data_IF_288482913958
#
_entry.id   IF_288482913958
#
_cell.length_a   1.000
_cell.length_b   1.000
_cell.length_c   1.000
_cell.angle_alpha   90.00
_cell.angle_beta   90.00
_cell.angle_gamma   90.00
#
_symmetry.space_group_name_H-M   'P 1'
#
loop_
_entity.id
_entity.type
_entity.pdbx_description
1 polymer ?
#
# COMPACT_ATOMS: atom_id res chain seq x y z
N UNK A 1 -8.78 9.90 17.51
CA UNK A 1 -10.28 9.18 18.21
C UNK A 1 -11.19 10.25 17.71
N UNK A 2 -11.36 10.36 16.48
CA UNK A 2 -12.40 10.56 15.45
C UNK A 2 -13.83 10.73 16.71
N UNK A 3 -14.56 11.69 17.21
CA UNK A 3 -15.77 12.02 18.30
C UNK A 3 -16.81 11.74 17.12
N UNK A 4 -17.02 10.24 16.45
CA UNK A 4 -18.28 10.20 16.46
C UNK A 4 -19.49 10.35 16.70
N UNK A 5 -19.98 11.01 17.96
CA UNK A 5 -20.85 11.72 18.59
C UNK A 5 -21.26 12.83 17.79
N UNK A 6 -20.34 13.50 16.94
CA UNK A 6 -20.40 14.83 16.32
C UNK A 6 -21.61 14.75 14.93
N UNK A 7 -21.80 13.38 14.54
CA UNK A 7 -22.41 13.41 12.99
C UNK A 7 -23.80 13.01 13.38
N UNK A 8 -23.91 11.97 14.37
CA UNK A 8 -25.43 11.89 14.52
C UNK A 8 -26.65 12.49 14.27
N UNK A 9 -27.32 12.50 13.43
CA UNK A 9 -28.74 12.73 12.72
C UNK A 9 -28.54 14.37 11.74
N UNK A 10 -26.94 14.50 11.66
CA UNK A 10 -27.13 15.76 10.82
C UNK A 10 -26.49 15.22 8.70
N UNK A 11 -26.75 16.08 7.89
CA UNK A 11 -25.76 15.82 6.74
C UNK A 11 -24.58 16.70 7.00
N UNK A 12 -23.72 15.38 6.41
CA UNK A 12 -22.24 15.95 6.21
C UNK A 12 -21.93 16.32 5.16
N UNK A 13 -21.22 17.43 5.20
CA UNK A 13 -20.29 17.81 3.74
C UNK A 13 -19.14 17.45 3.72
N UNK A 14 -19.06 16.42 3.01
CA UNK A 14 -17.79 15.43 2.84
C UNK A 14 -16.75 16.47 1.19
N UNK A 15 -15.63 16.41 1.96
CA UNK A 15 -14.86 16.89 0.56
C UNK A 15 -13.81 15.56 0.48
N UNK A 16 -14.02 15.38 -1.07
CA UNK A 16 -13.38 13.91 -1.46
C UNK A 16 -12.08 14.07 -2.35
N UNK A 17 -10.66 14.09 -1.96
CA UNK A 17 -9.76 14.46 -2.72
C UNK A 17 -9.02 13.58 -3.17
N UNK A 18 -8.44 13.73 -4.57
CA UNK A 18 -8.28 12.41 -5.15
C UNK A 18 -8.18 12.46 -6.52
N UNK A 19 -7.41 11.89 -7.31
CA UNK A 19 -7.60 11.76 -8.79
C UNK A 19 -9.86 11.13 -9.24
N UNK A 20 -10.11 12.73 -9.68
CA UNK A 20 -11.57 12.81 -9.78
C UNK A 20 -11.76 11.67 -11.54
N UNK A 21 -11.33 11.15 -11.88
CA UNK A 21 -11.50 9.89 -12.93
C UNK A 21 -11.80 8.83 -12.55
N UNK A 22 -10.67 8.16 -11.55
CA UNK A 22 -10.82 7.18 -10.31
C UNK A 22 -12.25 6.30 -9.99
N UNK A 23 -12.09 5.27 -10.54
CA UNK A 23 -13.58 4.47 -9.84
C UNK A 23 -14.06 4.46 -8.82
N UNK A 24 -12.86 4.37 -7.95
CA UNK A 24 -12.91 4.69 -6.34
C UNK A 24 -13.62 5.94 -5.66
N UNK A 25 -13.41 7.00 -6.45
CA UNK A 25 -13.92 8.19 -6.22
C UNK A 25 -15.33 8.01 -6.88
N UNK A 26 -15.59 7.67 -7.56
CA UNK A 26 -17.13 7.51 -8.00
C UNK A 26 -17.76 6.33 -7.11
N UNK A 27 -17.26 5.47 -7.43
CA UNK A 27 -18.08 4.47 -5.90
C UNK A 27 -18.46 4.96 -4.99
N UNK A 28 -17.33 5.45 -4.12
CA UNK A 28 -17.65 5.84 -2.95
C UNK A 28 -18.64 6.87 -2.88
N UNK A 29 -18.71 7.93 -3.88
CA UNK A 29 -19.73 8.73 -4.06
C UNK A 29 -21.13 8.15 -3.55
N UNK A 30 -21.16 7.46 -4.76
CA UNK A 30 -22.31 6.55 -4.89
C UNK A 30 -22.63 5.85 -3.75
N UNK A 31 -21.61 5.19 -2.66
CA UNK A 31 -22.59 4.58 -1.80
C UNK A 31 -22.46 5.69 -0.47
N UNK A 32 -21.88 7.24 -0.56
CA UNK A 32 -21.88 8.05 0.37
C UNK A 32 -23.61 8.67 0.49
N UNK A 33 -23.69 8.37 -0.85
CA UNK A 33 -25.57 9.58 -1.49
C UNK A 33 -26.41 8.37 -0.87
N UNK A 34 -26.42 6.94 -1.01
CA UNK A 34 -27.06 5.92 -0.90
C UNK A 34 -27.18 5.95 0.71
N UNK A 35 -26.47 6.49 1.55
CA UNK A 35 -26.82 6.84 2.87
C UNK A 35 -27.37 7.97 3.68
N UNK A 36 -28.06 8.66 2.31
CA UNK A 36 -28.93 9.82 2.55
C UNK A 36 -27.90 11.01 2.41
N UNK A 37 -26.65 10.80 2.66
CA UNK A 37 -25.96 12.15 3.00
C UNK A 37 -25.65 12.93 1.95
N UNK A 38 -25.31 14.51 1.74
CA UNK A 38 -25.44 15.43 0.15
C UNK A 38 -23.94 14.96 -0.42
N UNK A 39 -23.77 14.83 -1.79
CA UNK A 39 -23.16 15.19 -2.67
C UNK A 39 -21.99 15.54 -2.58
N UNK A 40 -20.82 14.76 -2.40
CA UNK A 40 -19.18 15.27 -1.39
C UNK A 40 -18.61 16.21 -2.72
N UNK A 41 -18.24 17.32 -2.18
CA UNK A 41 -17.04 18.56 -3.00
C UNK A 41 -16.40 17.59 -2.93
N UNK A 42 -15.67 17.81 -4.63
CA UNK A 42 -14.37 16.77 -5.26
C UNK A 42 -13.44 17.51 -5.36
N UNK A 43 -12.27 17.43 -4.60
CA UNK A 43 -11.17 18.07 -4.92
C UNK A 43 -10.15 17.82 -5.60
N UNK A 44 -9.26 18.07 -6.77
CA UNK A 44 -8.62 17.01 -7.44
C UNK A 44 -7.29 17.78 -7.33
N UNK A 45 -6.04 16.54 -7.25
CA UNK A 45 -5.01 16.95 -6.88
C UNK A 45 -4.19 17.87 -7.61
N UNK A 46 -4.47 17.85 -8.68
CA UNK A 46 -3.92 18.55 -9.56
C UNK A 46 -3.59 20.03 -9.76
N UNK A 47 -5.39 19.95 -9.17
CA UNK A 47 -5.84 21.66 -8.47
C UNK A 47 -6.38 21.80 -6.98
N UNK A 48 -5.44 21.58 -6.25
CA UNK A 48 -5.72 21.95 -4.85
C UNK A 48 -5.42 23.30 -4.65
N UNK A 49 -7.37 23.62 -4.22
CA UNK A 49 -7.47 24.95 -3.75
C UNK A 49 -6.35 25.36 -2.80
N UNK A 50 -5.62 26.49 -2.89
CA UNK A 50 -5.30 27.50 -1.99
C UNK A 50 -5.92 28.15 -0.49
N UNK A 51 -7.45 28.09 -0.20
CA UNK A 51 -8.12 28.35 0.59
C UNK A 51 -7.99 27.09 1.16
N UNK A 52 -9.13 27.07 2.37
CA UNK A 52 -9.42 26.05 2.98
C UNK A 52 -11.48 25.41 2.49
N UNK A 53 -11.38 24.17 2.22
CA UNK A 53 -12.57 24.48 1.39
C UNK A 53 -13.84 24.59 2.61
N UNK A 54 -15.05 24.76 2.08
CA UNK A 54 -16.03 24.27 3.12
C UNK A 54 -16.91 23.02 3.52
N UNK A 55 -15.68 22.29 3.60
CA UNK A 55 -16.29 20.77 4.14
C UNK A 55 -16.14 20.64 5.51
N UNK A 56 -17.45 19.22 5.90
CA UNK A 56 -17.07 19.29 7.43
C UNK A 56 -15.83 18.47 7.53
N UNK A 57 -15.41 17.75 6.79
CA UNK A 57 -14.86 16.46 6.71
C UNK A 57 -14.10 15.90 5.26
N UNK A 58 -12.27 15.75 5.55
CA UNK A 58 -12.21 15.53 4.38
C UNK A 58 -11.82 13.70 4.29
N UNK A 59 -12.23 12.99 3.34
CA UNK A 59 -11.45 11.47 2.39
C UNK A 59 -10.51 11.74 1.34
N UNK A 60 -9.42 11.34 1.96
CA UNK A 60 -8.06 11.61 0.53
C UNK A 60 -7.98 10.25 0.37
N UNK A 61 -7.86 10.28 -1.15
CA UNK A 61 -7.86 8.91 -1.67
C UNK A 61 -6.82 8.84 -2.57
N UNK A 62 -6.10 7.89 -2.83
CA UNK A 62 -4.81 7.49 -3.79
C UNK A 62 -4.20 8.35 -4.59
N UNK A 63 -3.07 8.86 -5.16
CA UNK A 63 -2.75 9.57 -6.07
C UNK A 63 -2.11 8.86 -7.31
N UNK A 64 -2.31 7.45 -6.61
CA UNK A 64 -1.83 7.01 -7.76
C UNK A 64 -2.83 6.55 -9.30
N UNK A 65 -2.35 6.29 -10.07
CA UNK A 65 -2.83 5.91 -11.86
C UNK A 65 -3.24 6.94 -12.16
N UNK A 66 -2.40 8.30 -12.59
CA UNK A 66 -2.44 9.21 -13.12
C UNK A 66 -0.86 10.01 -13.67
N UNK A 67 -0.72 9.62 -14.99
CA UNK A 67 0.79 10.45 -15.06
C UNK A 67 0.74 11.36 -14.88
N UNK A 68 -0.05 12.87 -15.20
CA UNK A 68 -0.05 14.01 -15.46
C UNK A 68 0.12 14.58 -13.57
N UNK A 69 -0.66 13.67 -12.78
CA UNK A 69 -0.23 14.04 -11.06
C UNK A 69 1.06 13.82 -11.33
N UNK A 70 1.68 12.76 -11.58
CA UNK A 70 2.97 11.63 -11.22
C UNK A 70 3.91 12.75 -11.46
N UNK A 71 3.88 12.99 -12.45
CA UNK A 71 5.02 13.84 -12.93
C UNK A 71 5.09 15.38 -12.50
N UNK A 72 3.99 15.94 -12.34
CA UNK A 72 3.73 17.25 -10.90
C UNK A 72 4.49 16.90 -9.82
N UNK A 73 4.07 16.02 -8.92
CA UNK A 73 4.57 15.15 -7.56
C UNK A 73 6.06 14.90 -7.83
N UNK A 74 6.49 14.56 -8.91
CA UNK A 74 8.25 14.20 -8.75
C UNK A 74 8.21 15.59 -9.40
N UNK A 75 8.36 16.50 -10.06
CA UNK A 75 8.46 17.59 -9.79
C UNK A 75 8.73 18.56 -8.61
N UNK A 76 7.88 18.53 -7.73
CA UNK A 76 7.55 19.25 -6.40
C UNK A 76 8.14 18.68 -5.51
N UNK A 77 8.27 17.13 -5.29
CA UNK A 77 9.90 16.06 -4.85
C UNK A 77 10.59 16.47 -5.45
N UNK A 78 11.53 17.49 -5.88
CA UNK A 78 12.86 17.92 -6.40
C UNK A 78 13.32 17.27 -7.63
N UNK A 79 12.50 15.78 -8.11
CA UNK A 79 12.92 15.45 -9.43
C UNK A 79 12.93 16.30 -10.71
N UNK A 80 13.13 15.92 -11.69
CA UNK A 80 13.76 16.45 -12.99
C UNK A 80 11.95 17.21 -13.19
N UNK A 81 12.06 18.46 -14.58
CA UNK A 81 10.78 19.06 -14.80
C UNK A 81 10.34 18.40 -15.87
N UNK A 82 8.96 18.10 -15.91
CA UNK A 82 8.14 17.59 -16.76
C UNK A 82 9.15 15.74 -17.07
N UNK A 83 9.47 15.46 -15.99
CA UNK A 83 10.06 13.56 -15.95
C UNK A 83 9.19 12.45 -17.33
N UNK A 84 10.11 12.76 -17.93
CA UNK A 84 10.05 11.76 -18.96
C UNK A 84 9.21 10.34 -18.63
N UNK A 85 8.09 10.60 -17.81
CA UNK A 85 8.02 8.90 -17.40
C UNK A 85 6.65 8.61 -17.93
N UNK A 86 7.18 7.45 -18.35
CA UNK A 86 6.01 6.03 -19.51
C UNK A 86 5.06 5.94 -18.54
N UNK A 87 3.57 5.02 -18.98
CA UNK A 87 2.77 4.26 -17.97
C UNK A 87 3.23 3.24 -17.04
N UNK A 88 3.15 3.07 -16.45
CA UNK A 88 3.81 1.80 -15.71
C UNK A 88 5.62 1.74 -15.24
N UNK A 89 5.94 3.16 -15.73
CA UNK A 89 8.01 2.98 -15.53
C UNK A 89 7.66 3.22 -14.15
N UNK A 90 8.73 2.42 -13.65
CA UNK A 90 8.98 2.50 -12.37
C UNK A 90 10.13 3.06 -12.16
N UNK A 91 10.20 4.77 -11.96
CA UNK A 91 11.34 5.55 -11.76
C UNK A 91 11.11 6.50 -11.08
N UNK A 92 11.75 7.36 -10.27
CA UNK A 92 11.26 8.60 -9.14
C UNK A 92 10.86 8.50 -8.01
N UNK A 93 10.74 7.12 -7.58
CA UNK A 93 9.54 6.80 -6.88
C UNK A 93 9.58 7.89 -5.26
N UNK A 94 10.73 8.27 -5.05
CA UNK A 94 11.49 9.22 -3.96
C UNK A 94 11.09 10.13 -4.11
N UNK A 95 11.27 11.10 -5.21
CA UNK A 95 10.05 12.47 -5.43
C UNK A 95 8.97 12.26 -6.08
N UNK A 96 8.57 11.53 -6.01
CA UNK A 96 7.03 10.66 -5.98
C UNK A 96 6.19 11.45 -4.73
N UNK A 97 7.39 10.15 -3.86
CA UNK A 97 6.56 10.15 -2.55
C UNK A 97 6.84 11.61 -1.42
N UNK A 98 7.92 12.47 -2.01
CA UNK A 98 8.51 13.77 -1.28
C UNK A 98 7.06 15.07 -1.66
N UNK A 99 6.94 14.76 -2.79
CA UNK A 99 6.24 15.30 -3.97
C UNK A 99 4.19 15.18 -3.12
N UNK A 100 4.57 14.41 -3.23
CA UNK A 100 3.21 13.55 -2.44
C UNK A 100 3.09 14.36 -0.86
N UNK A 101 3.84 14.07 0.03
CA UNK A 101 4.37 14.72 1.17
C UNK A 101 3.68 16.20 1.28
N UNK A 102 4.51 16.75 0.17
CA UNK A 102 4.60 18.42 -0.23
C UNK A 102 2.49 18.35 0.11
N UNK A 103 1.90 17.95 -1.08
CA UNK A 103 0.59 18.03 -0.93
C UNK A 103 -0.49 17.81 0.23
N UNK A 104 -0.06 16.35 1.20
CA UNK A 104 -0.46 15.91 2.08
C UNK A 104 0.08 17.54 3.07
N UNK A 105 0.89 18.05 3.47
CA UNK A 105 0.99 19.08 4.06
C UNK A 105 0.28 20.24 3.64
N UNK A 106 -0.07 20.51 2.35
CA UNK A 106 -1.23 22.12 2.00
C UNK A 106 -2.52 21.32 2.47
N UNK A 107 -2.99 19.90 2.19
CA UNK A 107 -3.98 19.56 3.32
C UNK A 107 -3.96 19.43 4.18
N UNK A 108 -3.25 19.39 4.95
CA UNK A 108 -3.25 19.18 6.74
C UNK A 108 -3.13 20.63 7.15
N UNK A 109 -2.75 21.60 6.24
CA UNK A 109 -2.44 23.20 6.67
C UNK A 109 -4.05 24.12 6.34
N UNK A 110 -4.94 23.46 5.41
CA UNK A 110 -6.74 23.52 6.09
C UNK A 110 -7.15 23.13 7.39
N UNK A 111 -6.21 22.54 8.53
CA UNK A 111 -6.93 22.26 9.79
C UNK A 111 -8.69 21.19 9.55
N UNK A 112 -8.74 20.76 8.80
CA UNK A 112 -10.12 19.94 9.08
C UNK A 112 -9.48 18.80 9.17
N UNK A 113 -10.83 17.72 10.02
CA UNK A 113 -10.90 16.77 10.06
C UNK A 113 -10.31 15.68 8.66
N UNK A 114 -9.99 14.75 9.04
CA UNK A 114 -9.85 13.89 7.96
C UNK A 114 -9.91 12.17 8.42
N UNK A 115 -10.65 11.35 7.41
CA UNK A 115 -10.65 9.89 7.56
C UNK A 115 -9.71 9.24 8.01
N UNK A 116 -8.67 9.74 7.26
CA UNK A 116 -7.21 9.34 7.60
C UNK A 116 -6.20 10.43 7.59
N UNK A 117 -5.60 10.87 8.61
CA UNK A 117 -4.68 12.17 9.11
C UNK A 117 -3.76 12.27 7.70
N UNK A 118 -3.80 13.15 7.56
CA UNK A 118 -2.32 13.59 6.00
C UNK A 118 -0.97 12.55 6.38
N UNK A 119 -0.65 13.04 7.77
CA UNK A 119 0.40 12.83 8.71
C UNK A 119 0.86 11.04 8.72
N UNK A 120 -0.45 10.64 9.07
CA UNK A 120 -0.74 8.86 8.84
C UNK A 120 -0.22 9.01 7.55
N UNK A 121 -1.24 9.07 6.85
CA UNK A 121 -1.04 8.69 5.03
C UNK A 121 0.58 8.53 4.59
N UNK A 122 1.15 9.85 5.00
CA UNK A 122 2.42 9.69 4.75
C UNK A 122 3.39 8.75 5.22
N UNK A 123 3.20 8.53 6.77
CA UNK A 123 3.90 7.29 6.63
C UNK A 123 3.29 6.18 6.66
N UNK A 124 2.20 5.82 6.37
CA UNK A 124 2.06 4.49 5.67
C UNK A 124 2.62 4.04 4.19
N UNK A 125 2.57 5.17 3.78
CA UNK A 125 2.86 5.41 2.47
C UNK A 125 4.62 5.16 2.37
N UNK A 126 5.28 5.39 3.48
CA UNK A 126 6.75 4.65 3.41
C UNK A 126 7.13 3.23 4.49
N UNK A 127 7.33 2.77 3.66
CA UNK A 127 7.42 1.18 4.41
C UNK A 127 9.00 1.05 5.72
N UNK A 128 9.42 2.13 5.80
CA UNK A 128 10.51 2.08 6.75
C UNK A 128 10.00 3.01 7.86
N UNK A 129 9.09 4.01 7.62
CA UNK A 129 8.62 4.49 8.90
C UNK A 129 7.62 3.65 9.37
N UNK A 130 6.53 3.11 8.62
CA UNK A 130 5.75 2.16 8.87
C UNK A 130 6.51 0.87 10.10
N UNK A 131 7.50 0.41 9.46
CA UNK A 131 8.47 -0.24 10.35
C UNK A 131 9.08 -0.07 10.86
N UNK A 132 9.32 0.90 11.75
CA UNK A 132 9.95 1.46 13.05
C UNK A 132 8.61 1.49 13.82
N UNK A 133 7.46 2.16 13.35
CA UNK A 133 6.15 2.10 14.18
C UNK A 133 6.00 0.87 14.54
N UNK A 134 5.89 -0.19 13.93
CA UNK A 134 5.55 -1.73 14.41
C UNK A 134 6.21 -2.36 14.95
N UNK A 135 7.69 -2.10 14.95
CA UNK A 135 9.21 -2.53 15.91
C UNK A 135 8.37 -2.05 17.57
N UNK A 136 8.51 -0.51 17.61
CA UNK A 136 8.34 0.05 18.34
C UNK A 136 6.63 -0.19 19.42
N UNK A 137 6.10 -0.80 18.63
CA UNK A 137 4.43 -0.86 19.41
C UNK A 137 4.85 -2.64 19.81
N UNK A 138 5.76 -3.43 18.96
CA UNK A 138 5.47 -4.85 19.15
C UNK A 138 4.93 -5.52 18.33
N UNK A 139 4.67 -5.32 17.30
CA UNK A 139 4.01 -5.74 16.37
C UNK A 139 4.65 -6.80 15.11
N UNK A 140 4.13 -7.85 15.37
CA UNK A 140 4.98 -9.37 14.68
C UNK A 140 5.23 -8.49 13.02
N UNK A 141 6.36 -8.54 12.39
CA UNK A 141 7.05 -8.32 11.09
C UNK A 141 8.48 -9.54 10.37
N UNK A 142 8.40 -9.63 9.21
CA UNK A 142 9.57 -9.82 9.19
C UNK A 142 10.63 -8.87 9.59
N UNK A 143 12.24 -9.35 9.93
CA UNK A 143 13.23 -8.56 10.61
C UNK A 143 13.73 -7.75 8.80
N UNK A 144 14.06 -6.73 9.11
CA UNK A 144 13.88 -5.49 8.11
C UNK A 144 15.09 -4.55 8.08
N UNK A 145 15.97 -4.25 7.51
CA UNK A 145 16.82 -2.98 7.49
C UNK A 145 16.74 -1.89 6.20
N UNK A 146 17.22 -0.78 5.83
CA UNK A 146 17.71 -0.39 5.08
C UNK A 146 18.54 -1.08 3.95
N UNK A 147 18.12 -1.28 2.67
CA UNK A 147 19.64 -1.47 1.99
C UNK A 147 19.96 -0.43 1.71
N UNK A 148 21.80 -0.47 1.25
CA UNK A 148 22.24 -0.01 0.91
C UNK A 148 22.38 1.04 -0.58
N UNK A 149 22.25 2.06 -0.87
CA UNK A 149 22.43 2.73 -2.37
C UNK A 149 22.52 2.26 -3.37
N UNK A 150 23.85 1.00 -2.79
CA UNK A 150 24.96 1.32 -4.11
C UNK A 150 24.53 -0.38 -4.54
N UNK A 151 24.33 -0.88 -5.64
CA UNK A 151 25.05 -2.38 -6.05
C UNK A 151 25.81 -3.24 -5.20
N UNK A 152 27.35 -2.45 -5.35
CA UNK A 152 28.46 -2.66 -5.06
C UNK A 152 28.64 -2.95 -3.84
N UNK A 153 28.38 -2.05 -3.09
CA UNK A 153 28.28 -2.08 -1.53
C UNK A 153 27.27 -2.89 -0.92
N UNK A 154 25.81 -3.29 -1.95
CA UNK A 154 25.35 -4.40 -1.33
C UNK A 154 25.69 -5.71 -1.43
N UNK A 155 26.16 -5.55 -2.81
CA UNK A 155 27.31 -7.03 -2.98
C UNK A 155 27.94 -7.22 -2.26
N UNK A 156 28.75 -5.99 -1.86
CA UNK A 156 30.07 -6.48 -0.67
C UNK A 156 29.56 -7.33 0.28
N UNK A 157 28.43 -6.62 1.17
CA UNK A 157 27.80 -6.75 2.39
C UNK A 157 26.73 -8.31 2.61
N UNK A 158 26.65 -8.92 1.14
CA UNK A 158 25.47 -9.69 1.36
C UNK A 158 26.60 -11.55 1.52
N UNK A 159 25.60 -12.29 2.04
CA UNK A 159 26.52 -13.68 2.70
C UNK A 159 26.40 -14.28 1.44
N UNK A 160 27.01 -15.59 1.79
CA UNK A 160 27.56 -16.43 0.35
C UNK A 160 25.87 -17.26 -0.11
N UNK A 161 25.26 -16.96 0.99
CA UNK A 161 23.90 -17.88 0.27
C UNK A 161 22.44 -16.67 1.27
N UNK A 162 21.41 -16.52 0.54
CA UNK A 162 20.30 -15.94 1.26
C UNK A 162 19.25 -15.78 0.20
N UNK A 163 17.94 -15.29 1.19
CA UNK A 163 16.86 -15.00 0.50
C UNK A 163 16.25 -14.17 0.99
N UNK A 164 15.65 -12.89 0.32
CA UNK A 164 15.31 -12.00 1.09
C UNK A 164 14.25 -11.35 -0.06
N UNK A 165 13.35 -10.01 0.43
CA UNK A 165 12.57 -9.47 -0.40
C UNK A 165 13.12 -8.48 -0.53
N UNK A 166 13.40 -7.34 -1.42
CA UNK A 166 13.51 -6.25 -1.60
C UNK A 166 12.86 -5.35 -1.94
N UNK A 167 12.03 -4.05 -1.31
CA UNK A 167 10.75 -3.51 -1.28
C UNK A 167 11.34 -1.84 -1.97
N UNK A 168 10.43 -1.19 -2.73
CA UNK A 168 10.78 0.38 -2.55
C UNK A 168 10.24 1.09 -1.34
N UNK A 169 11.08 1.69 -0.20
CA UNK A 169 10.34 2.50 0.55
C UNK A 169 9.06 3.27 -0.10
N UNK A 170 8.55 3.60 -0.90
CA UNK A 170 7.72 4.31 -1.48
C UNK A 170 6.94 3.15 -3.26
N UNK A 171 6.02 3.23 -2.93
CA UNK A 171 5.45 2.74 -3.91
C UNK A 171 4.71 2.10 -3.50
N UNK A 172 3.90 1.55 -4.35
CA UNK A 172 2.12 0.69 -4.07
C UNK A 172 1.91 -0.33 -5.11
N UNK A 173 1.11 -1.68 -4.54
CA UNK A 173 0.56 -2.61 -6.11
C UNK A 173 1.69 -3.19 -6.42
N UNK A 174 2.60 -3.66 -5.49
CA UNK A 174 4.25 -4.46 -5.89
C UNK A 174 5.00 -4.29 -6.96
N UNK A 175 5.02 -2.42 -7.23
CA UNK A 175 5.91 -1.93 -7.98
C UNK A 175 7.38 -2.30 -7.81
N UNK A 176 8.18 -2.66 -8.36
CA UNK A 176 9.47 -2.99 -8.44
C UNK A 176 9.84 -3.77 -6.45
N UNK A 177 9.17 -4.78 -6.46
CA UNK A 177 9.36 -6.19 -5.30
C UNK A 177 10.32 -6.43 -6.19
N UNK A 178 11.49 -6.98 -5.45
CA UNK A 178 12.18 -8.19 -6.14
C UNK A 178 11.95 -9.06 -4.76
N UNK A 179 12.08 -10.55 -4.82
CA UNK A 179 12.17 -11.67 -4.35
C UNK A 179 13.43 -12.38 -5.10
N UNK A 180 14.36 -12.35 -3.84
CA UNK A 180 15.92 -12.58 -4.52
C UNK A 180 16.40 -13.74 -3.62
N UNK A 181 16.71 -14.89 -4.21
CA UNK A 181 17.26 -16.13 -3.79
C UNK A 181 18.51 -16.19 -4.37
N UNK A 182 19.90 -17.13 -3.60
CA UNK A 182 21.26 -16.96 -4.19
C UNK A 182 21.59 -18.03 -3.58
N UNK A 183 22.87 -19.13 -4.00
CA UNK A 183 23.71 -19.66 -3.69
C UNK A 183 25.05 -19.00 -4.05
N UNK A 184 26.20 -20.04 -3.26
CA UNK A 184 27.42 -19.38 -4.07
C UNK A 184 27.04 -19.68 -6.06
N UNK A 185 26.80 -20.32 -6.43
CA UNK A 185 26.38 -21.01 -7.63
C UNK A 185 25.14 -20.56 -8.19
N UNK A 186 24.26 -20.44 -7.53
CA UNK A 186 23.11 -19.89 -8.20
C UNK A 186 22.02 -18.58 -7.77
N UNK A 187 21.78 -17.95 -9.02
CA UNK A 187 20.34 -16.89 -8.12
C UNK A 187 19.59 -16.94 -9.08
N UNK A 188 18.55 -16.64 -8.00
CA UNK A 188 17.25 -15.81 -9.23
C UNK A 188 16.30 -14.96 -8.53
N UNK A 189 15.98 -13.63 -9.05
CA UNK A 189 15.37 -12.79 -8.67
C UNK A 189 13.99 -13.25 -9.24
N UNK A 190 12.77 -13.10 -8.88
CA UNK A 190 11.31 -12.47 -9.43
C UNK A 190 10.85 -11.73 -9.02
N UNK A 191 10.37 -10.60 -9.91
CA UNK A 191 9.64 -9.27 -9.78
C UNK A 191 8.65 -9.04 -11.39
N UNK A 192 7.97 -8.14 -10.30
CA UNK A 192 6.44 -7.81 -11.83
C UNK A 192 7.53 -6.60 -12.37
N UNK A 193 8.59 -6.91 -12.60
CA UNK A 193 9.35 -5.85 -13.68
C UNK A 193 9.86 -6.52 -15.10
N UNK A 194 9.59 -5.47 -16.26
CA UNK A 194 10.25 -5.73 -16.81
C UNK A 194 10.89 -4.77 -17.15
N UNK A 195 12.02 -5.16 -18.02
CA UNK A 195 13.46 -4.22 -18.98
C UNK A 195 12.96 -4.02 -20.16
N UNK A 196 13.08 -2.86 -20.66
CA UNK A 196 12.43 -2.59 -21.84
C UNK A 196 13.19 -1.47 -22.15
N UNK A 197 13.84 -1.09 -23.44
CA UNK A 197 15.13 -0.12 -24.00
C UNK A 197 15.67 0.56 -22.73
N UNK A 198 16.33 -0.13 -21.75
CA UNK A 198 17.45 0.22 -20.85
C UNK A 198 16.37 0.34 -19.14
N UNK A 199 15.34 0.80 -19.48
CA UNK A 199 14.62 1.11 -18.35
C UNK A 199 13.47 0.18 -17.74
N UNK A 200 12.82 0.49 -16.13
CA UNK A 200 12.41 -0.73 -15.61
C UNK A 200 10.60 0.04 -16.04
N UNK A 201 9.78 -1.44 -16.40
CA UNK A 201 8.17 -0.77 -16.19
C UNK A 201 7.79 -2.65 -15.34
N UNK A 202 6.20 -2.08 -14.76
CA UNK A 202 5.92 -2.72 -14.02
C UNK A 202 5.34 -3.78 -15.24
N UNK A 203 4.79 -5.12 -14.77
CA UNK A 203 4.64 -6.04 -15.09
C UNK A 203 2.86 -6.45 -14.65
N UNK A 204 2.18 -7.33 -14.84
CA UNK A 204 1.20 -8.03 -14.49
C UNK A 204 1.18 -9.55 -14.10
N UNK A 205 2.73 -9.91 -15.08
CA UNK A 205 3.42 -10.92 -14.73
C UNK A 205 4.65 -10.53 -13.99
N UNK A 206 4.90 -12.05 -12.98
CA UNK A 206 6.44 -12.21 -12.46
C UNK A 206 7.23 -12.87 -13.15
N UNK A 207 8.52 -11.79 -13.35
CA UNK A 207 9.26 -12.30 -14.47
C UNK A 207 10.14 -13.02 -13.17
N UNK A 208 11.59 -13.60 -14.28
CA UNK A 208 12.21 -14.61 -13.06
C UNK A 208 13.94 -14.10 -14.45
N UNK A 209 14.63 -13.31 -13.61
CA UNK A 209 16.19 -13.55 -13.94
C UNK A 209 16.89 -14.22 -12.83
N UNK A 210 17.66 -14.93 -13.67
CA UNK A 210 18.64 -15.81 -13.42
C UNK A 210 20.66 -15.52 -13.35
N UNK A 211 20.61 -14.39 -14.11
CA UNK A 211 22.18 -14.23 -14.49
C UNK A 211 22.37 -12.85 -13.38
N UNK A 212 23.25 -12.45 -12.42
CA UNK A 212 23.89 -11.65 -12.03
C UNK A 212 23.74 -10.22 -12.62
N UNK A 213 24.15 -10.28 -14.01
CA UNK A 213 24.03 -8.76 -15.06
C UNK A 213 22.87 -8.64 -14.93
N UNK A 214 21.49 -9.43 -15.17
CA UNK A 214 20.39 -9.00 -15.38
C UNK A 214 20.28 -8.71 -13.56
N UNK A 215 20.53 -9.24 -12.51
CA UNK A 215 20.07 -8.75 -11.39
C UNK A 215 20.19 -7.29 -10.89
N UNK A 216 21.92 -7.43 -11.61
CA UNK A 216 22.65 -5.92 -11.19
C UNK A 216 21.89 -4.74 -11.75
N UNK A 217 21.56 -4.73 -12.83
CA UNK A 217 21.00 -4.07 -14.10
C UNK A 217 19.89 -3.42 -13.44
N UNK A 218 18.65 -4.30 -12.71
CA UNK A 218 17.30 -4.23 -11.97
C UNK A 218 17.70 -3.72 -10.58
N UNK A 219 18.84 -3.71 -10.01
CA UNK A 219 19.44 -3.38 -8.24
C UNK A 219 19.83 -2.23 -8.64
N UNK A 220 20.53 -1.61 -9.21
CA UNK A 220 21.64 -0.38 -9.71
C UNK A 220 20.64 0.57 -9.78
N UNK A 221 19.33 0.22 -10.07
CA UNK A 221 18.02 1.23 -10.63
C UNK A 221 17.28 1.33 -9.38
N UNK A 222 17.23 0.65 -8.62
CA UNK A 222 15.92 0.45 -7.99
C UNK A 222 16.89 1.03 -5.95
N UNK A 223 17.98 0.18 -6.06
CA UNK A 223 18.69 0.73 -4.73
C UNK A 223 18.72 2.26 -4.63
N UNK A 224 19.34 3.19 -5.45
CA UNK A 224 19.30 4.66 -4.96
C UNK A 224 17.88 5.41 -5.13
N UNK A 225 16.88 5.02 -5.51
CA UNK A 225 15.57 4.78 -5.23
C UNK A 225 15.28 4.94 -3.35
N UNK A 226 15.97 3.98 -2.69
CA UNK A 226 15.55 3.54 -1.66
C UNK A 226 14.61 2.16 -1.55
N UNK A 227 15.33 1.56 -0.57
CA UNK A 227 14.81 -0.05 -0.58
C UNK A 227 14.89 -0.97 0.54
N UNK A 228 13.89 -1.30 1.19
CA UNK A 228 14.12 -1.39 2.62
C UNK A 228 14.33 -3.52 2.17
N UNK A 229 15.21 -3.75 2.78
CA UNK A 229 15.66 -5.69 2.77
C UNK A 229 14.87 -5.94 3.92
N UNK A 230 13.96 -6.99 3.58
CA UNK A 230 13.43 -7.77 4.58
C UNK A 230 13.50 -9.44 4.57
N UNK A 231 13.53 -10.27 5.49
CA UNK A 231 14.10 -11.27 5.71
C UNK A 231 12.91 -12.42 4.87
N UNK A 232 13.05 -13.15 4.04
CA UNK A 232 11.71 -14.05 2.85
C UNK A 232 11.24 -14.53 4.12
N UNK A 233 9.92 -14.70 4.35
CA UNK A 233 8.98 -15.54 5.48
C UNK A 233 8.94 -16.64 4.42
N UNK A 234 8.64 -17.74 4.36
CA UNK A 234 8.02 -19.26 3.73
C UNK A 234 6.78 -19.01 4.50
N UNK A 235 5.95 -18.42 3.22
CA UNK A 235 4.50 -18.65 3.18
C UNK A 235 4.22 -19.67 3.14
N UNK A 236 2.97 -19.82 3.84
CA UNK A 236 1.70 -21.27 4.59
C UNK A 236 1.49 -21.49 2.96
N UNK A 237 1.06 -22.75 2.58
CA UNK A 237 0.99 -23.28 1.14
C UNK A 237 -0.07 -23.89 1.00
N UNK A 238 -0.96 -24.06 0.15
CA UNK A 238 -2.10 -24.96 -0.13
C UNK A 238 -2.16 -25.82 -1.31
N UNK A 239 -2.13 -26.36 -1.90
CA UNK A 239 -1.82 -27.25 -2.71
C UNK A 239 -1.95 -25.99 -4.42
N UNK A 240 -2.15 -25.33 -4.34
CA UNK A 240 -1.68 -24.63 -5.77
C UNK A 240 -1.64 -23.28 -5.35
N UNK A 241 -0.40 -23.12 -4.07
CA UNK A 241 0.45 -21.76 -3.76
C UNK A 241 0.50 -21.30 -3.03
N UNK A 242 1.34 -20.53 -2.40
CA UNK A 242 1.61 -19.89 -0.79
C UNK A 242 0.32 -19.11 -0.98
N UNK A 243 0.08 -18.66 0.14
CA UNK A 243 -0.96 -17.68 0.89
C UNK A 243 -0.52 -16.36 1.41
N UNK A 244 -1.13 -15.55 1.28
CA UNK A 244 -1.54 -14.19 2.52
C UNK A 244 -2.76 -13.97 2.65
N UNK A 245 -2.99 -12.81 3.43
CA UNK A 245 -4.28 -12.42 3.94
C UNK A 245 -3.98 -10.77 3.38
N UNK A 246 -5.26 -10.05 3.16
CA UNK A 246 -5.40 -8.48 3.13
C UNK A 246 -6.10 -8.72 3.60
N UNK A 247 -6.48 -7.67 5.06
CA UNK A 247 -7.47 -7.34 5.70
C UNK A 247 -7.87 -5.56 5.96
N UNK A 248 -9.15 -5.47 5.66
CA UNK A 248 -9.23 -4.26 5.78
C UNK A 248 -10.28 -3.98 7.44
N UNK A 249 -9.14 -3.04 8.02
CA UNK A 249 -9.37 -2.47 9.18
C UNK A 249 -10.48 -1.47 9.06
N UNK A 250 -11.14 -1.17 9.48
CA UNK A 250 -12.41 -0.25 9.91
C UNK A 250 -12.98 0.12 11.52
N UNK A 251 -12.43 1.40 11.47
CA UNK A 251 -12.38 1.57 13.15
C UNK A 251 -11.91 1.07 14.12
N UNK A 252 -10.89 0.36 13.79
CA UNK A 252 -10.30 -0.49 14.56
C UNK A 252 -10.47 -2.30 14.70
N UNK A 253 -11.55 -2.66 13.74
CA UNK A 253 -11.89 -3.94 13.53
C UNK A 253 -11.41 -4.04 12.09
N UNK A 254 -11.08 -6.04 12.47
CA UNK A 254 -11.44 -6.49 11.12
C UNK A 254 -12.44 -6.77 10.41
N UNK A 255 -13.16 -5.70 9.24
CA UNK A 255 -14.12 -5.96 9.06
C UNK A 255 -14.41 -6.68 7.60
N UNK A 256 -13.36 -6.85 6.45
CA UNK A 256 -13.43 -7.50 5.36
C UNK A 256 -12.17 -7.92 5.24
N UNK A 257 -12.03 -9.18 4.28
CA UNK A 257 -10.64 -9.79 4.00
C UNK A 257 -10.62 -10.49 2.49
N UNK A 258 -9.73 -10.73 2.31
CA UNK A 258 -9.35 -11.66 1.28
C UNK A 258 -8.15 -12.53 1.08
N UNK A 259 -8.29 -13.87 1.33
CA UNK A 259 -7.41 -15.13 1.29
C UNK A 259 -6.90 -15.01 -0.31
N UNK A 260 -5.27 -14.25 -0.23
CA UNK A 260 -4.50 -14.12 -1.82
C UNK A 260 -3.51 -15.79 -1.87
N UNK A 261 -3.58 -16.19 -3.16
CA UNK A 261 -3.10 -17.61 -3.92
C UNK A 261 -2.35 -17.05 -4.73
N UNK A 262 -0.60 -17.62 -4.48
CA UNK A 262 -0.09 -17.50 -5.65
C UNK A 262 0.99 -18.87 -5.87
N UNK A 263 1.36 -19.15 -6.41
CA UNK A 263 2.40 -19.62 -7.29
C UNK A 263 3.49 -19.11 -7.68
N UNK A 264 3.84 -17.81 -7.64
CA UNK A 264 5.23 -16.89 -7.29
C UNK A 264 4.95 -16.42 -5.64
N UNK A 265 6.34 -15.87 -5.26
CA UNK A 265 6.43 -15.39 -4.11
C UNK A 265 5.45 -14.60 -3.72
N UNK A 266 4.91 -13.37 -4.58
CA UNK A 266 4.38 -12.44 -4.99
C UNK A 266 2.51 -12.75 -5.21
N UNK A 267 1.48 -12.42 -4.41
CA UNK A 267 0.45 -12.54 -4.07
C UNK A 267 -0.59 -11.64 -4.55
N UNK A 268 -0.22 -10.58 -4.79
CA UNK A 268 -1.48 -9.48 -5.78
C UNK A 268 -2.17 -9.92 -6.27
N UNK A 269 -3.12 -9.32 -6.05
CA UNK A 269 -3.95 -10.29 -7.01
C UNK A 269 -4.01 -9.51 -8.45
N UNK A 270 -3.79 -8.34 -8.76
CA UNK A 270 -3.56 -7.45 -9.87
C UNK A 270 -2.12 -8.30 -10.82
N UNK A 271 -1.57 -9.17 -10.18
CA UNK A 271 0.01 -9.93 -10.97
C UNK A 271 -0.93 -11.53 -11.73
N UNK A 272 -2.00 -11.79 -11.64
CA UNK A 272 -2.68 -12.64 -12.08
C UNK A 272 -3.24 -13.43 -11.36
N UNK A 273 -2.88 -13.24 -9.65
CA UNK A 273 -2.81 -14.20 -9.02
C UNK A 273 -4.60 -14.18 -8.33
N UNK A 274 -4.91 -15.35 -8.06
CA UNK A 274 -6.23 -15.26 -7.43
C UNK A 274 -7.02 -15.25 -5.76
N UNK A 275 -8.10 -15.36 -5.69
CA UNK A 275 -9.16 -15.62 -4.29
C UNK A 275 -8.60 -16.39 -4.09
N UNK A 276 -8.32 -17.38 -2.83
CA UNK A 276 -8.29 -18.64 -2.63
C UNK A 276 -9.63 -18.72 -1.25
N UNK A 277 -9.98 -20.01 -1.30
CA UNK A 277 -11.24 -20.12 -0.20
C UNK A 277 -10.44 -20.50 1.54
N UNK A 278 -10.90 -19.73 2.09
CA UNK A 278 -10.13 -19.50 3.34
C UNK A 278 -10.95 -20.96 4.29
N UNK A 279 -11.69 -21.78 3.92
CA UNK A 279 -11.99 -23.28 4.41
C UNK A 279 -10.53 -23.94 5.09
N UNK A 280 -10.80 -24.17 7.14
CA UNK A 280 -9.92 -25.30 7.42
C UNK A 280 -8.39 -23.88 7.73
N UNK A 281 -8.68 -22.31 7.16
CA UNK A 281 -7.68 -21.59 7.65
C UNK A 281 -8.38 -20.47 9.25
N UNK A 282 -9.35 -21.18 10.24
CA UNK A 282 -10.26 -20.06 10.93
C UNK A 282 -9.37 -19.59 11.86
N UNK A 283 -8.24 -21.19 12.35
CA UNK A 283 -6.94 -20.14 13.49
C UNK A 283 -6.34 -19.42 13.22
N UNK A 284 -5.75 -19.46 11.75
CA UNK A 284 -4.54 -18.48 10.73
C UNK A 284 -4.83 -17.13 10.62
N UNK A 285 -6.44 -17.22 10.33
CA UNK A 285 -7.30 -15.95 9.74
C UNK A 285 -7.86 -15.36 11.23
N UNK A 286 -8.02 -15.89 12.29
CA UNK A 286 -8.16 -15.00 13.94
C UNK A 286 -6.80 -14.39 14.05
N UNK A 287 -5.65 -15.39 13.71
CA UNK A 287 -4.17 -14.41 14.02
C UNK A 287 -3.66 -13.43 13.51
N UNK A 288 -4.53 -13.47 12.04
CA UNK A 288 -4.05 -12.56 11.25
C UNK A 288 -5.37 -11.28 11.21
N UNK A 289 -6.24 -11.50 11.69
CA UNK A 289 -7.28 -10.18 12.16
C UNK A 289 -6.92 -9.43 13.58
N UNK A 290 -6.43 -10.13 13.88
CA UNK A 290 -5.75 -9.68 15.59
C UNK A 290 -4.33 -8.87 15.25
N UNK A 291 -3.50 -9.31 14.48
CA UNK A 291 -2.46 -8.66 14.31
C UNK A 291 -2.66 -7.58 13.15
N UNK A 292 -3.80 -7.51 12.28
CA UNK A 292 -4.48 -6.63 11.45
C UNK A 292 -4.67 -5.65 12.17
N UNK A 293 -5.43 -5.92 13.46
CA UNK A 293 -6.41 -4.60 14.10
C UNK A 293 -4.85 -3.96 15.22
N UNK A 294 -3.71 -4.53 15.71
CA UNK A 294 -3.09 -4.36 16.52
C UNK A 294 -2.05 -3.29 15.63
N UNK A 295 -1.66 -3.63 14.14
CA UNK A 295 -1.02 -2.57 13.12
C UNK A 295 -2.07 -1.64 12.93
N UNK A 296 -3.25 -1.49 12.61
CA UNK A 296 -3.75 -0.60 12.61
C UNK A 296 -4.16 0.58 13.63
N UNK A 297 -4.49 -0.22 14.79
CA UNK A 297 -3.70 0.86 15.98
C UNK A 297 -2.69 1.83 15.79
N UNK A 298 -1.73 0.93 15.72
CA UNK A 298 0.04 2.38 15.16
C UNK A 298 -0.75 3.50 14.74
N UNK A 299 -1.76 3.42 13.99
CA UNK A 299 -2.25 4.60 13.42
C UNK A 299 -4.24 5.13 13.66
N UNK A 300 -3.64 5.98 14.44
CA UNK A 300 -4.88 5.95 15.74
C UNK A 300 -5.38 7.22 15.35
N UNK A 301 -4.81 7.97 14.27
CA UNK A 301 -6.29 9.36 13.63
C UNK A 301 -6.40 8.57 12.39
N UNK A 302 -6.58 7.71 11.96
CA UNK A 302 -7.24 6.81 10.57
C UNK A 302 -7.88 5.39 11.18
N UNK A 303 -9.22 6.04 10.14
CA UNK A 303 -10.59 5.78 10.61
C UNK A 303 -10.58 4.32 9.36
N UNK A 304 -9.38 3.98 9.11
CA UNK A 304 -9.10 2.88 7.80
C UNK A 304 -7.82 2.70 7.40
N UNK A 305 -7.54 1.24 6.82
CA UNK A 305 -6.25 0.74 6.78
C UNK A 305 -6.42 -0.52 6.32
N UNK A 306 -6.00 -1.20 5.12
CA UNK A 306 -5.73 -2.12 4.10
C UNK A 306 -3.91 -2.39 4.57
N UNK A 307 -4.31 -3.89 5.12
CA UNK A 307 -3.07 -4.48 5.97
C UNK A 307 -2.63 -6.37 5.45
N UNK A 308 -1.95 -5.99 4.93
CA UNK A 308 -1.57 -7.24 4.55
C UNK A 308 -0.33 -8.05 5.65
N UNK A 309 -1.07 -9.40 5.83
CA UNK A 309 -0.91 -10.06 7.06
C UNK A 309 0.27 -11.75 6.08
N UNK A 310 1.36 -11.82 6.07
CA UNK A 310 1.70 -12.80 5.81
C UNK A 310 1.55 -14.46 6.80
N UNK A 311 1.04 -15.44 6.25
CA UNK A 311 0.93 -17.06 7.10
C UNK A 311 2.28 -17.61 7.14
N UNK A 312 2.89 -17.80 8.20
CA UNK A 312 4.00 -18.80 7.80
C UNK A 312 3.42 -20.54 7.94
N UNK A 313 4.20 -21.43 7.45
CA UNK A 313 4.14 -22.46 7.66
C UNK A 313 4.03 -23.38 9.20
N UNK A 314 4.43 -22.54 10.12
CA UNK A 314 4.22 -23.00 11.26
C UNK A 314 2.91 -22.15 12.10
N UNK A 315 1.99 -21.81 11.24
CA UNK A 315 1.19 -20.71 11.71
C UNK A 315 0.99 -19.50 12.52
N UNK A 316 2.29 -18.87 12.66
CA UNK A 316 2.73 -17.70 12.68
C UNK A 316 2.60 -16.50 11.92
N UNK A 317 1.76 -15.67 12.33
CA UNK A 317 1.55 -14.45 11.20
C UNK A 317 2.46 -13.00 11.50
N UNK A 318 2.62 -12.08 10.60
CA UNK A 318 3.90 -11.08 10.34
C UNK A 318 2.93 -10.53 9.35
N UNK A 319 3.11 -8.86 9.90
CA UNK A 319 2.35 -7.89 8.90
C UNK A 319 3.51 -7.65 7.50
N UNK A 320 2.74 -7.49 6.29
CA UNK A 320 4.20 -7.40 5.29
C UNK A 320 3.86 -6.23 4.81
N UNK A 321 2.63 -5.40 4.77
CA UNK A 321 2.02 -4.07 4.48
C UNK A 321 1.30 -3.17 5.23
N UNK A 322 1.00 -2.05 5.31
CA UNK A 322 -0.01 -1.71 5.32
C UNK A 322 -0.40 -0.29 4.71
N UNK A 323 -1.53 0.02 4.34
CA UNK A 323 -1.73 0.95 3.56
C UNK A 323 -2.93 1.46 3.53
N UNK A 324 -2.79 3.27 3.51
CA UNK A 324 -3.43 4.03 3.87
C UNK A 324 -4.98 4.18 3.33
N UNK A 325 -5.18 3.83 2.11
CA UNK A 325 -6.33 4.04 0.99
C UNK A 325 -6.93 2.56 1.49
N UNK A 326 -7.05 1.64 1.91
CA UNK A 326 -7.11 0.40 1.55
C UNK A 326 -6.55 -0.50 0.33
N UNK A 327 -6.92 -1.41 -0.29
CA UNK A 327 -7.41 -2.00 -0.76
C UNK A 327 -9.00 -2.38 -1.16
N UNK A 328 -9.58 -1.60 -1.55
CA UNK A 328 -11.51 -1.92 -1.28
C UNK A 328 -11.89 -2.78 -1.61
N UNK A 329 -11.18 -4.34 -1.83
CA UNK A 329 -11.51 -5.40 -2.06
C UNK A 329 -13.02 -5.36 -3.39
N UNK A 330 -12.87 -5.06 -4.66
CA UNK A 330 -14.12 -4.79 -5.02
C UNK A 330 -14.62 -6.27 -5.59
N UNK A 331 -16.39 -5.56 -5.29
CA UNK A 331 -17.12 -7.13 -5.15
C UNK A 331 -17.02 -8.03 -3.94
N UNK A 332 -16.42 -7.69 -2.87
CA UNK A 332 -16.58 -8.16 -1.72
C UNK A 332 -17.40 -7.81 -0.87
N UNK A 333 -18.47 -8.76 -0.23
CA UNK A 333 -19.25 -8.00 0.57
C UNK A 333 -18.97 -9.06 1.96
N UNK A 334 -18.89 -8.38 2.87
CA UNK A 334 -18.98 -8.88 4.37
C UNK A 334 -20.13 -8.23 5.64
N UNK A 335 -20.74 -8.40 5.97
CA UNK A 335 -22.09 -8.60 6.62
C UNK A 335 -22.86 -7.81 6.38
N UNK A 336 -23.54 -7.98 4.75
CA UNK A 336 -24.14 -7.38 3.74
C UNK A 336 -23.71 -5.80 3.18
N UNK A 337 -22.75 -5.64 3.26
CA UNK A 337 -21.73 -4.26 3.05
C UNK A 337 -20.76 -4.53 2.41
N UNK A 338 -20.49 -4.16 1.04
CA UNK A 338 -19.29 -3.29 0.91
C UNK A 338 -18.27 -2.70 1.46
N UNK A 339 -16.85 -2.07 1.51
CA UNK A 339 -15.96 -1.81 2.22
C UNK A 339 -16.13 -0.33 1.71
N UNK A 340 -16.72 0.25 0.76
CA UNK A 340 -17.15 1.93 0.72
C UNK A 340 -18.18 1.97 1.77
N UNK A 341 -19.69 1.54 1.95
CA UNK A 341 -20.32 1.26 2.70
C UNK A 341 -19.66 1.10 4.28
N UNK A 342 -18.88 0.63 4.36
CA UNK A 342 -18.01 0.10 5.74
C UNK A 342 -17.53 1.51 5.86
N UNK A 343 -17.02 2.24 5.25
CA UNK A 343 -16.34 3.09 6.17
C UNK A 343 -17.29 3.98 6.05
N UNK A 344 -17.87 4.74 5.07
CA UNK A 344 -19.22 5.64 5.34
C UNK A 344 -19.70 5.53 6.57
N UNK A 345 -20.59 4.47 6.84
CA UNK A 345 -21.14 3.66 8.39
C UNK A 345 -20.08 4.12 9.35
N UNK A 346 -19.08 3.83 9.29
CA UNK A 346 -18.16 4.13 10.64
C UNK A 346 -17.99 5.44 10.90
N UNK A 347 -17.76 6.43 10.04
CA UNK A 347 -17.73 7.69 10.05
C UNK A 347 -19.11 8.31 10.40
N UNK A 348 -20.00 7.87 9.96
CA UNK A 348 -21.44 8.39 10.41
C UNK A 348 -22.00 7.39 11.71
N UNK A 349 -21.07 6.86 12.82
CA UNK A 349 -22.13 5.95 13.57
C UNK A 349 -23.01 5.86 13.70
N UNK A 350 -23.38 5.15 11.94
CA UNK A 350 -24.49 4.43 11.86
C UNK A 350 -24.23 2.77 11.13
#
# INVERSE_FOLDING_TARGET
MTDSSRWVNRPVQLGLVGNLENRRIRDFCSRWQALGQPTPTLIDYQDLPESTPRVDVLRIDSPGENVALATQLIELGGGPKKAPLEHGEVAYLREFHLGFCALLERIRAWGLPAFNAPDEIAVMFDKWQSHQRFVSAGVSRPPASLAPASFVEWQQQRADHGRIFLKPLHGSSGSGVCALRWTRTQQQLQSPLRIVGGRLFNSLHVQKYETWAQIEFILARLLPQGMIEETWIPKLSLPDGAVDVRVLVIAGAARHHVVRQSRSPMTNLHLGNRRADSNGLDAPLEAAFRLAEQAAACFGNSLYAGVDVLLDQRGRVYIGEINAFGDLLPGLISHDEDAYTAIARAHLGI
#
